data_IF_251123919112
#
_entry.id   IF_251123919112
#
_cell.length_a   1.000
_cell.length_b   1.000
_cell.length_c   1.000
_cell.angle_alpha   90.00
_cell.angle_beta   90.00
_cell.angle_gamma   90.00
#
_symmetry.space_group_name_H-M   'P 1'
#
loop_
_entity.id
_entity.type
_entity.pdbx_description
1 polymer ?
#
# COMPACT_ATOMS: atom_id res chain seq x y z
N UNK A 1 -36.80 10.42 -3.65
CA UNK A 1 -36.22 10.06 -2.18
C UNK A 1 -35.03 10.41 -2.55
N UNK A 2 -34.12 10.65 -1.11
CA UNK A 2 -33.23 11.16 -0.94
C UNK A 2 -31.95 10.43 -0.47
N UNK A 3 -31.46 10.18 -1.55
CA UNK A 3 -30.29 8.82 -1.82
C UNK A 3 -28.94 9.21 -1.31
N UNK A 4 -28.77 9.70 -0.72
CA UNK A 4 -27.59 10.21 -0.20
C UNK A 4 -27.17 9.44 1.34
N UNK A 5 -26.22 8.56 1.10
CA UNK A 5 -26.25 7.89 2.24
C UNK A 5 -25.22 7.92 3.73
N UNK A 6 -24.68 9.04 3.47
CA UNK A 6 -24.14 9.74 4.31
C UNK A 6 -25.00 10.35 5.92
N UNK A 7 -26.58 10.29 5.32
CA UNK A 7 -27.64 10.72 6.03
C UNK A 7 -27.93 9.67 7.58
N UNK A 8 -27.24 8.03 7.40
CA UNK A 8 -27.18 7.11 7.89
C UNK A 8 -25.80 7.49 8.84
N UNK A 9 -24.54 7.94 8.81
CA UNK A 9 -23.64 7.91 9.26
C UNK A 9 -24.29 9.01 10.75
N UNK A 10 -23.45 8.89 11.54
CA UNK A 10 -23.66 9.83 12.62
C UNK A 10 -23.16 11.32 12.37
N UNK A 11 -23.49 12.25 12.30
CA UNK A 11 -22.87 13.41 12.27
C UNK A 11 -20.97 13.47 12.57
N UNK A 12 -21.21 13.38 13.81
CA UNK A 12 -19.48 13.44 14.74
C UNK A 12 -18.74 12.46 13.60
N UNK A 13 -19.15 11.67 12.96
CA UNK A 13 -18.81 10.63 12.23
C UNK A 13 -18.20 10.91 10.66
N UNK A 14 -19.21 11.69 10.44
CA UNK A 14 -19.49 12.63 8.90
C UNK A 14 -17.84 12.91 8.64
N UNK A 15 -17.48 13.88 9.51
CA UNK A 15 -16.09 14.84 9.82
C UNK A 15 -14.45 13.84 9.95
N UNK A 16 -14.30 13.35 9.04
CA UNK A 16 -13.35 12.15 9.05
C UNK A 16 -12.16 13.24 9.16
N UNK A 17 -12.01 14.60 8.72
CA UNK A 17 -11.21 15.10 9.08
C UNK A 17 -11.19 15.65 9.94
N UNK A 18 -11.80 15.66 11.81
CA UNK A 18 -11.44 15.71 12.51
C UNK A 18 -10.30 14.83 13.38
N UNK A 19 -9.46 13.47 12.24
CA UNK A 19 -8.90 12.70 12.70
C UNK A 19 -7.23 12.67 12.83
N UNK A 20 -7.19 13.70 11.61
CA UNK A 20 -5.62 13.98 10.97
C UNK A 20 -4.58 14.73 12.51
N UNK A 21 -5.13 15.10 13.44
CA UNK A 21 -4.52 15.25 14.67
C UNK A 21 -3.71 14.20 15.34
N UNK A 22 -2.44 14.53 15.07
CA UNK A 22 -1.52 13.11 15.49
C UNK A 22 -0.96 12.02 14.55
N UNK A 23 -1.64 12.35 13.06
CA UNK A 23 -0.63 11.64 11.96
C UNK A 23 0.53 12.37 11.58
N UNK A 24 1.32 10.71 11.18
CA UNK A 24 2.77 11.55 11.07
C UNK A 24 2.99 11.58 9.60
N UNK A 25 3.43 12.23 8.90
CA UNK A 25 3.64 12.86 7.27
C UNK A 25 4.78 12.07 6.96
N UNK A 26 4.59 11.06 5.86
CA UNK A 26 5.81 10.50 5.43
C UNK A 26 5.79 11.20 3.92
N UNK A 27 6.87 11.68 3.44
CA UNK A 27 7.43 12.06 2.16
C UNK A 27 8.10 10.39 1.35
N UNK A 28 7.38 9.61 0.84
CA UNK A 28 7.83 9.00 -0.70
C UNK A 28 8.74 8.94 -1.45
N UNK A 29 8.97 10.01 -1.90
CA UNK A 29 9.95 10.85 -3.05
C UNK A 29 11.62 10.77 -2.31
N UNK A 30 11.79 10.40 -1.31
CA UNK A 30 13.03 9.93 -0.90
C UNK A 30 13.91 8.49 -0.91
N UNK A 31 15.25 8.57 -1.06
CA UNK A 31 15.55 7.07 -1.16
C UNK A 31 15.00 6.20 0.04
N UNK A 32 14.84 4.94 -0.37
CA UNK A 32 13.61 4.15 0.89
C UNK A 32 14.64 4.00 1.32
N UNK A 33 15.98 3.90 1.76
CA UNK A 33 16.22 3.46 3.14
C UNK A 33 16.13 4.43 3.84
N UNK A 34 16.48 5.51 3.76
CA UNK A 34 15.74 6.96 4.30
C UNK A 34 14.34 7.12 5.11
N UNK A 35 13.04 6.54 4.10
CA UNK A 35 11.86 5.91 4.55
C UNK A 35 11.65 5.44 5.26
N UNK A 36 12.40 4.04 5.21
CA UNK A 36 12.24 2.93 6.33
C UNK A 36 12.87 3.16 7.62
N UNK A 37 14.10 4.21 7.60
CA UNK A 37 14.42 4.71 8.26
C UNK A 37 13.86 5.46 9.72
N UNK A 38 13.03 6.57 8.49
CA UNK A 38 11.61 7.14 9.16
C UNK A 38 10.66 6.33 9.84
N UNK A 39 10.28 5.20 9.44
CA UNK A 39 9.20 4.23 9.79
C UNK A 39 9.57 4.03 10.96
N UNK A 40 10.64 3.59 10.96
CA UNK A 40 11.37 2.71 11.87
C UNK A 40 11.42 3.31 13.60
N UNK A 41 11.35 4.51 13.48
CA UNK A 41 10.90 5.22 14.73
C UNK A 41 9.33 5.12 15.14
N UNK A 42 8.29 4.16 14.67
CA UNK A 42 7.34 4.06 14.85
C UNK A 42 6.73 3.37 15.45
N UNK A 43 6.01 2.95 16.57
CA UNK A 43 5.57 1.52 16.70
C UNK A 43 4.66 1.20 15.28
N UNK A 44 4.18 -0.08 15.69
CA UNK A 44 2.40 -0.33 15.23
C UNK A 44 1.53 0.10 15.77
N UNK A 45 0.71 0.05 14.29
CA UNK A 45 -0.90 1.34 14.81
C UNK A 45 -0.32 2.72 14.87
N UNK A 46 0.57 3.12 14.44
CA UNK A 46 0.54 4.68 14.17
C UNK A 46 -0.12 5.03 12.92
N UNK A 47 -0.93 6.24 13.12
CA UNK A 47 -1.64 6.27 11.95
C UNK A 47 -0.42 7.16 10.58
N UNK A 48 -0.38 7.01 9.71
CA UNK A 48 0.56 7.60 8.54
C UNK A 48 -0.24 8.11 7.54
N UNK A 49 0.30 9.90 7.71
CA UNK A 49 -0.25 10.26 6.08
C UNK A 49 0.88 10.24 4.48
N UNK A 50 0.58 9.27 3.52
CA UNK A 50 1.92 8.97 3.20
C UNK A 50 1.96 10.01 2.02
N UNK A 51 2.71 10.47 1.45
CA UNK A 51 2.86 11.62 -0.36
C UNK A 51 4.11 11.66 -0.59
N UNK A 52 3.85 10.93 -2.18
CA UNK A 52 4.60 10.28 -3.71
C UNK A 52 3.80 9.47 -4.09
N UNK A 53 5.45 8.74 -4.47
CA UNK A 53 5.04 7.53 -5.60
C UNK A 53 5.05 6.25 -4.85
N UNK A 54 3.55 5.59 -5.46
CA UNK A 54 3.74 4.11 -4.98
C UNK A 54 3.62 3.48 -6.44
N UNK A 55 4.08 2.56 -6.52
CA UNK A 55 3.83 1.03 -7.62
C UNK A 55 2.41 0.66 -7.01
N UNK A 56 1.88 0.46 -7.49
CA UNK A 56 0.35 -0.79 -7.39
C UNK A 56 0.37 -2.12 -8.47
N UNK A 57 0.44 -3.00 -7.44
CA UNK A 57 0.44 -4.28 -8.27
C UNK A 57 -0.44 -5.86 -7.09
N UNK A 58 -1.12 -6.23 -7.84
CA UNK A 58 -1.61 -7.55 -7.41
C UNK A 58 -1.08 -8.84 -7.75
N UNK A 59 -1.96 -10.12 -7.62
CA UNK A 59 -1.90 -11.36 -8.15
C UNK A 59 -0.67 -11.64 -9.39
N UNK A 60 -1.21 -11.38 -10.49
CA UNK A 60 -0.52 -11.38 -11.68
C UNK A 60 0.44 -10.89 -11.88
N UNK A 61 0.87 -9.39 -11.66
CA UNK A 61 2.24 -8.39 -11.43
C UNK A 61 3.29 -9.63 -10.58
N UNK A 62 2.86 -9.84 -9.21
CA UNK A 62 3.84 -10.56 -8.36
C UNK A 62 4.08 -12.13 -8.96
N UNK A 63 3.58 -12.79 -9.90
CA UNK A 63 3.96 -13.85 -10.15
C UNK A 63 4.82 -13.52 -11.33
N UNK A 64 4.49 -12.23 -12.42
CA UNK A 64 5.46 -11.48 -13.22
C UNK A 64 6.55 -11.72 -12.54
N UNK A 65 7.13 -11.07 -11.85
CA UNK A 65 8.22 -10.32 -10.55
C UNK A 65 8.94 -11.76 -10.56
N UNK A 66 8.23 -12.55 -9.48
CA UNK A 66 8.87 -13.57 -9.21
C UNK A 66 9.61 -14.04 -10.32
N UNK A 67 8.79 -14.21 -11.67
CA UNK A 67 9.26 -15.02 -12.50
C UNK A 67 10.43 -14.45 -13.06
N UNK A 68 10.68 -13.47 -12.83
CA UNK A 68 11.74 -12.37 -13.79
C UNK A 68 12.64 -12.27 -12.58
N UNK A 69 12.81 -12.72 -11.37
CA UNK A 69 13.79 -13.03 -10.60
C UNK A 69 14.09 -14.38 -10.46
N UNK A 70 13.08 -15.25 -10.84
CA UNK A 70 13.68 -17.14 -11.08
C UNK A 70 14.58 -17.34 -12.22
N UNK A 71 14.63 -15.85 -12.99
CA UNK A 71 15.11 -16.13 -14.63
C UNK A 71 16.40 -15.48 -14.31
N UNK A 72 16.94 -14.58 -13.17
CA UNK A 72 18.34 -13.91 -13.20
C UNK A 72 17.89 -13.07 -13.64
N UNK A 73 16.88 -12.06 -13.61
CA UNK A 73 16.63 -10.60 -14.59
C UNK A 73 16.73 -9.81 -13.36
N UNK A 74 16.58 -10.24 -12.15
CA UNK A 74 16.74 -9.40 -11.18
C UNK A 74 15.10 -8.57 -10.33
N UNK A 75 15.06 -7.81 -9.26
CA UNK A 75 14.12 -6.76 -9.10
C UNK A 75 14.13 -5.78 -10.13
N UNK A 76 12.77 -5.41 -10.61
CA UNK A 76 12.89 -4.03 -11.70
C UNK A 76 12.85 -2.51 -10.49
N UNK A 77 13.82 -1.81 -10.89
CA UNK A 77 14.60 -0.43 -9.95
C UNK A 77 13.14 0.14 -9.54
N UNK A 78 11.76 0.07 -10.22
CA UNK A 78 10.53 1.08 -9.59
C UNK A 78 10.41 -0.07 -8.37
N UNK A 79 10.41 -1.37 -8.34
CA UNK A 79 10.30 -2.01 -6.91
C UNK A 79 10.77 -2.00 -5.68
N UNK A 80 11.95 -1.60 -6.08
CA UNK A 80 13.24 -1.14 -4.99
C UNK A 80 12.93 0.43 -4.47
N UNK A 81 12.40 1.07 -5.49
CA UNK A 81 12.55 2.63 -5.54
C UNK A 81 11.69 3.15 -4.49
N UNK A 82 9.97 2.24 -4.75
CA UNK A 82 8.62 2.95 -4.33
C UNK A 82 7.62 1.71 -3.53
N UNK A 83 7.33 2.14 -2.37
CA UNK A 83 6.42 1.25 -1.81
C UNK A 83 5.54 0.71 -2.90
N UNK A 84 4.67 -1.03 -2.48
CA UNK A 84 4.12 -1.42 -3.46
C UNK A 84 2.84 -1.53 -2.57
N UNK A 85 1.65 -0.95 -3.22
CA UNK A 85 0.35 -1.15 -2.92
C UNK A 85 -0.53 -2.17 -3.66
N UNK A 86 -0.90 -3.23 -2.90
CA UNK A 86 -1.96 -4.38 -3.51
C UNK A 86 -3.29 -3.74 -3.90
N UNK A 87 -3.08 -3.81 -4.79
CA UNK A 87 -4.59 -2.88 -5.61
C UNK A 87 -4.60 -3.33 -6.93
N UNK A 88 -5.54 -2.89 -7.70
CA UNK A 88 -5.82 -2.69 -9.25
C UNK A 88 -7.19 -1.80 -9.56
N UNK A 89 -6.72 -1.03 -10.36
CA UNK A 89 -7.96 -0.13 -10.31
C UNK A 89 -8.79 -0.38 -11.55
N UNK A 90 -9.97 -0.19 -10.81
CA UNK A 90 -11.82 0.09 -11.68
C UNK A 90 -11.60 0.50 -12.57
N UNK A 91 -12.17 0.78 -13.48
CA UNK A 91 -12.63 1.80 -14.88
C UNK A 91 -12.60 3.00 -14.23
N UNK A 92 -11.93 4.15 -14.98
CA UNK A 92 -11.85 5.26 -14.52
C UNK A 92 -13.35 6.39 -15.21
N UNK A 93 -13.82 6.49 -14.44
CA UNK A 93 -15.38 7.43 -14.78
C UNK A 93 -14.69 8.51 -15.57
N UNK A 94 -15.74 8.95 -16.49
CA UNK A 94 -15.11 10.64 -17.39
C UNK A 94 -14.94 11.06 -16.34
N UNK A 95 -13.87 12.18 -16.17
CA UNK A 95 -13.80 13.46 -16.09
C UNK A 95 -12.96 13.46 -14.26
N UNK A 96 -12.70 11.80 -14.26
CA UNK A 96 -11.52 11.53 -12.56
C UNK A 96 -10.40 11.25 -13.56
N UNK A 97 -9.20 11.52 -12.57
CA UNK A 97 -8.24 11.05 -12.74
C UNK A 97 -7.55 9.73 -12.41
N UNK A 98 -8.68 8.84 -11.91
CA UNK A 98 -8.86 7.53 -11.57
C UNK A 98 -9.94 6.96 -11.66
N UNK A 99 -10.29 5.31 -11.65
CA UNK A 99 -11.18 4.21 -10.81
C UNK A 99 -10.82 4.60 -9.60
N UNK A 100 -11.67 3.95 -8.84
CA UNK A 100 -11.53 3.10 -7.49
C UNK A 100 -10.18 2.44 -7.32
N UNK A 101 -9.16 2.44 -6.52
CA UNK A 101 -8.12 1.37 -5.98
C UNK A 101 -8.63 1.01 -4.56
N UNK A 102 -9.35 0.35 -4.56
CA UNK A 102 -9.78 -0.71 -3.57
C UNK A 102 -8.70 -1.75 -3.07
N UNK A 103 -7.86 -1.41 -1.90
CA UNK A 103 -6.90 -2.82 -1.43
C UNK A 103 -7.54 -4.04 -1.43
N UNK A 104 -6.30 -5.07 -2.22
CA UNK A 104 -6.80 -6.29 -2.28
C UNK A 104 -6.22 -6.76 -0.29
N UNK A 105 -6.61 -8.48 -0.88
CA UNK A 105 -6.24 -9.16 0.41
C UNK A 105 -4.94 -9.32 0.59
N UNK A 106 -4.02 -8.97 1.93
CA UNK A 106 -2.73 -9.43 1.59
C UNK A 106 -2.29 -10.43 1.64
N UNK A 107 -2.63 -11.33 2.05
CA UNK A 107 -1.83 -12.64 2.59
C UNK A 107 -1.76 -13.42 1.06
N UNK A 108 -2.62 -13.11 0.62
CA UNK A 108 -2.04 -13.90 -1.13
C UNK A 108 -1.21 -13.73 -1.36
N UNK A 109 -0.65 -12.18 -1.44
CA UNK A 109 1.21 -12.06 -1.82
C UNK A 109 2.07 -12.82 -0.82
N UNK A 110 1.90 -13.03 0.16
CA UNK A 110 2.80 -13.41 1.43
C UNK A 110 3.16 -14.29 0.87
N UNK A 111 3.25 -15.31 0.11
CA UNK A 111 4.86 -16.16 -0.48
C UNK A 111 5.82 -15.39 -1.06
N UNK A 112 5.34 -14.39 -1.40
CA UNK A 112 6.37 -13.61 -2.60
C UNK A 112 7.16 -12.41 -1.37
N UNK A 113 7.28 -12.15 -0.37
CA UNK A 113 7.69 -11.50 0.67
C UNK A 113 8.77 -11.43 1.06
N UNK A 114 9.40 -12.70 1.15
CA UNK A 114 11.02 -12.93 1.44
C UNK A 114 12.26 -12.55 0.62
N UNK A 115 11.45 -13.50 -0.69
CA UNK A 115 12.06 -13.46 -2.49
C UNK A 115 12.64 -12.10 -2.38
N UNK A 116 11.24 -11.26 -2.40
CA UNK A 116 10.96 -9.99 -2.98
C UNK A 116 12.05 -9.02 -2.01
N UNK A 117 11.69 -9.08 -0.73
CA UNK A 117 12.75 -8.06 0.36
C UNK A 117 14.08 -8.41 0.52
N UNK A 118 14.89 -9.59 0.22
CA UNK A 118 15.58 -9.99 -0.23
C UNK A 118 16.25 -9.51 -1.89
N UNK A 119 16.00 -9.26 -2.66
CA UNK A 119 16.27 -8.74 -3.83
C UNK A 119 16.33 -7.33 -4.03
N UNK A 120 15.81 -6.81 -2.44
CA UNK A 120 15.27 -5.23 -2.29
C UNK A 120 14.09 -4.32 -2.97
N UNK A 121 13.01 -5.55 -3.25
CA UNK A 121 12.00 -4.91 -3.45
C UNK A 121 10.77 -5.16 -2.35
N UNK A 122 9.52 -4.56 -2.37
CA UNK A 122 8.33 -4.71 -1.76
C UNK A 122 9.06 -4.33 -0.25
N UNK A 123 9.87 -3.51 -0.01
CA UNK A 123 10.31 -2.95 1.71
C UNK A 123 9.03 -2.18 2.15
N UNK A 124 8.36 -1.76 1.34
CA UNK A 124 6.97 -0.94 2.38
C UNK A 124 5.60 -1.54 1.51
N UNK A 125 4.95 -2.61 2.29
CA UNK A 125 3.42 -3.05 1.69
C UNK A 125 2.40 -2.67 2.41
N UNK A 126 1.79 -2.31 1.05
CA UNK A 126 0.72 -1.48 1.43
C UNK A 126 -0.78 -2.20 0.87
N UNK A 127 -1.60 -2.81 2.10
CA UNK A 127 -2.76 -3.53 1.58
C UNK A 127 -4.35 -3.75 2.39
N UNK A 128 -5.09 -4.81 2.77
CA UNK A 128 -5.58 -5.09 3.68
C UNK A 128 -5.80 -6.36 3.77
N UNK A 129 -5.93 -6.44 5.48
CA UNK A 129 -6.14 -7.91 6.07
C UNK A 129 -4.90 -7.89 6.73
N UNK A 130 -5.01 -9.27 7.74
CA UNK A 130 -3.57 -9.73 8.42
C UNK A 130 -2.85 -9.95 7.58
N UNK A 131 -1.72 -10.87 7.97
CA UNK A 131 -0.04 -11.42 7.09
C UNK A 131 -0.10 -12.56 8.23
N UNK A 132 0.63 -13.81 7.39
CA UNK A 132 1.24 -14.68 8.03
C UNK A 132 2.57 -14.35 8.98
N UNK A 133 2.73 -15.85 9.88
CA UNK A 133 3.91 -15.03 10.07
C UNK A 133 5.31 -14.87 9.36
N UNK A 134 5.06 -15.42 8.19
CA UNK A 134 6.61 -15.38 7.32
C UNK A 134 6.69 -13.82 7.39
N UNK A 135 5.45 -13.57 6.86
CA UNK A 135 5.72 -11.93 6.46
C UNK A 135 6.54 -10.75 7.42
N UNK A 136 5.70 -11.60 8.83
CA UNK A 136 6.45 -10.85 9.90
C UNK A 136 7.67 -10.73 10.19
N UNK A 137 8.18 -11.87 10.02
CA UNK A 137 9.74 -12.54 10.19
C UNK A 137 10.78 -12.20 9.06
N UNK A 138 9.90 -12.06 7.87
CA UNK A 138 10.65 -11.69 6.61
C UNK A 138 10.77 -9.76 6.86
N UNK A 139 10.19 -9.19 7.34
CA UNK A 139 9.94 -8.06 7.10
C UNK A 139 11.25 -7.56 8.62
N UNK A 140 11.25 -8.43 9.40
CA UNK A 140 12.37 -8.21 10.70
C UNK A 140 13.60 -8.56 10.40
N UNK A 141 13.50 -9.66 9.30
CA UNK A 141 14.88 -9.88 9.00
C UNK A 141 15.48 -9.29 7.42
N UNK A 142 14.50 -8.47 6.95
CA UNK A 142 14.87 -7.65 5.65
C UNK A 142 14.91 -5.82 5.99
N UNK A 143 14.22 -5.77 7.47
CA UNK A 143 13.46 -4.07 7.56
C UNK A 143 12.67 -3.83 7.31
N UNK A 144 11.58 -4.42 6.70
CA UNK A 144 10.54 -4.32 5.91
C UNK A 144 9.26 -3.87 6.38
N UNK A 145 8.37 -3.23 5.92
CA UNK A 145 6.86 -2.94 6.56
C UNK A 145 5.50 -3.26 5.86
N UNK A 146 4.97 -4.20 6.51
CA UNK A 146 3.49 -3.83 6.30
C UNK A 146 2.47 -2.43 6.80
N UNK A 147 1.84 -1.82 5.70
CA UNK A 147 0.94 -0.97 6.42
C UNK A 147 -0.13 -1.17 5.82
N UNK A 148 -1.48 -1.42 6.94
CA UNK A 148 -2.79 -1.01 6.52
C UNK A 148 -3.43 -0.13 5.76
N UNK A 149 -3.90 -0.09 4.52
CA UNK A 149 -4.93 1.08 3.99
C UNK A 149 -6.45 0.39 4.72
N UNK A 150 -7.03 1.60 4.31
CA UNK A 150 -8.21 1.86 4.85
C UNK A 150 -8.89 1.07 3.97
N UNK A 151 -9.69 -0.01 3.61
CA UNK A 151 -11.16 -0.73 3.04
C UNK A 151 -12.26 0.31 2.95
N UNK A 152 -13.22 -0.18 2.33
CA UNK A 152 -14.55 0.69 2.31
C UNK A 152 -14.48 1.71 1.39
N UNK A 153 -13.73 3.28 2.03
CA UNK A 153 -13.83 4.34 1.41
C UNK A 153 -12.91 4.73 -0.10
N UNK A 154 -12.64 3.55 -0.72
CA UNK A 154 -11.68 3.60 -2.39
C UNK A 154 -11.79 4.46 -3.22
N UNK A 155 -13.18 4.51 -3.15
CA UNK A 155 -13.43 5.56 -4.51
C UNK A 155 -13.22 7.34 -3.70
N UNK A 156 -12.96 6.97 -1.94
CA UNK A 156 -12.68 8.34 -1.70
C UNK A 156 -11.38 8.97 -1.20
N UNK A 157 -10.74 7.74 -1.25
CA UNK A 157 -9.02 7.38 -1.43
C UNK A 157 -8.60 7.92 -2.72
N UNK A 158 -9.21 7.53 -3.88
CA UNK A 158 -9.10 7.76 -5.30
C UNK A 158 -9.13 8.69 -5.30
N UNK A 159 -10.52 9.95 -5.17
CA UNK A 159 -10.50 11.13 -5.17
C UNK A 159 -9.77 12.18 -4.68
N UNK A 160 -9.48 12.01 -2.84
CA UNK A 160 -8.48 12.80 -2.32
C UNK A 160 -7.13 12.73 -2.17
N UNK A 161 -7.06 11.39 -2.17
CA UNK A 161 -5.40 10.70 -1.73
C UNK A 161 -4.31 11.19 -3.85
N UNK A 162 -4.83 10.07 -4.10
CA UNK A 162 -4.46 9.87 -5.84
C UNK A 162 -4.60 11.21 -6.69
N UNK A 163 -3.45 11.37 -7.03
CA UNK A 163 -2.87 12.53 -8.02
C UNK A 163 -2.80 12.35 -9.28
N UNK A 164 -2.01 11.43 -9.81
CA UNK A 164 -1.91 10.66 -10.87
C UNK A 164 -1.60 9.20 -11.22
N UNK A 165 -2.40 8.65 -12.33
CA UNK A 165 -2.11 7.26 -12.44
C UNK A 165 -1.32 6.91 -13.74
N UNK A 166 -0.46 6.03 -14.22
CA UNK A 166 0.19 5.40 -15.60
C UNK A 166 0.65 4.07 -15.23
N UNK A 167 0.53 3.60 -16.15
CA UNK A 167 0.73 1.96 -16.29
C UNK A 167 2.27 2.25 -16.63
N UNK A 168 3.11 1.11 -15.71
CA UNK A 168 4.30 1.02 -16.02
C UNK A 168 4.86 -0.19 -16.99
N UNK A 169 3.68 -1.50 -16.58
CA UNK A 169 4.30 -2.57 -17.35
C UNK A 169 3.03 -3.55 -17.27
N UNK A 170 3.20 -4.63 -18.29
CA UNK A 170 1.79 -5.51 -18.74
C UNK A 170 0.69 -4.51 -18.83
N UNK A 171 0.11 -3.47 -19.71
CA UNK A 171 -0.55 -2.62 -20.10
C UNK A 171 -1.97 -4.25 -20.62
N UNK A 172 -1.50 -4.81 -21.08
CA UNK A 172 -2.59 -6.25 -21.42
C UNK A 172 -3.30 -6.96 -20.54
N UNK A 173 -2.68 -6.73 -19.04
CA UNK A 173 -2.96 -7.58 -18.27
C UNK A 173 -4.52 -6.14 -17.44
N UNK A 174 -4.48 -4.91 -17.83
CA UNK A 174 -5.50 -4.25 -17.37
C UNK A 174 -5.40 -4.19 -15.97
N UNK A 175 -6.47 -4.29 -15.44
CA UNK A 175 -6.28 -4.30 -13.75
C UNK A 175 -5.17 -4.61 -13.09
N UNK A 176 -4.66 -5.79 -13.36
CA UNK A 176 -3.55 -6.61 -13.17
C UNK A 176 -2.11 -6.11 -13.56
N UNK A 177 -2.04 -5.43 -14.43
CA UNK A 177 -0.87 -4.17 -14.81
C UNK A 177 -0.50 -3.97 -13.30
N UNK A 178 1.55 -3.95 -13.96
CA UNK A 178 1.88 -2.91 -12.63
C UNK A 178 1.79 -1.49 -13.33
N UNK A 179 1.09 -0.22 -11.95
CA UNK A 179 1.41 0.94 -12.39
C UNK A 179 1.90 1.41 -11.65
N UNK A 180 1.67 2.91 -11.39
CA UNK A 180 2.71 4.09 -10.60
C UNK A 180 1.60 4.85 -10.85
N UNK A 181 1.29 5.06 -8.99
CA UNK A 181 0.49 6.28 -8.47
C UNK A 181 1.42 7.09 -7.95
N UNK A 182 0.93 8.04 -8.31
CA UNK A 182 1.18 9.88 -7.44
C UNK A 182 0.53 9.93 -5.96
N UNK A 183 0.52 10.15 -4.80
CA UNK A 183 -0.16 10.06 -4.03
C UNK A 183 -0.34 11.84 -3.40
N UNK A 184 -1.35 11.92 -2.05
CA UNK A 184 -0.84 13.21 -1.56
C UNK A 184 -1.57 12.94 0.09
N UNK A 185 -1.14 12.44 0.74
CA UNK A 185 -2.01 12.56 2.36
C UNK A 185 -2.75 11.25 2.57
N UNK A 186 -2.06 9.95 1.62
CA UNK A 186 -2.51 8.85 1.59
C UNK A 186 -2.48 8.10 3.16
N UNK A 187 -3.69 7.75 3.81
CA UNK A 187 -3.56 7.55 5.37
C UNK A 187 -3.47 5.61 4.50
N UNK A 188 -2.88 5.40 5.54
CA UNK A 188 -2.11 3.84 6.10
C UNK A 188 -1.79 4.00 7.72
N UNK A 189 -1.79 2.73 7.90
CA UNK A 189 -1.67 2.27 9.34
C UNK A 189 -0.23 1.44 9.03
N UNK A 190 0.80 1.71 10.73
CA UNK A 190 1.79 0.90 10.38
C UNK A 190 1.25 -0.66 11.23
N UNK A 191 1.21 -1.94 10.21
CA UNK A 191 0.63 -3.18 10.97
C UNK A 191 1.48 -3.98 11.46
N UNK A 192 2.58 -4.11 10.38
CA UNK A 192 3.76 -4.94 10.71
C UNK A 192 5.34 -3.99 10.63
N UNK A 193 6.15 -3.61 11.52
CA UNK A 193 7.19 -3.41 11.34
C UNK A 193 8.54 -3.86 11.20
N UNK A 194 9.80 -3.22 10.79
CA UNK A 194 10.49 -3.98 10.64
C UNK A 194 11.42 -4.45 12.18
N UNK A 195 10.85 -4.75 13.31
CA UNK A 195 11.29 -5.10 14.31
C UNK A 195 10.41 -6.70 14.71
N UNK A 196 10.24 -6.85 14.36
CA UNK A 196 9.07 -8.50 14.02
C UNK A 196 7.84 -7.56 14.89
N UNK A 197 7.16 -6.58 15.19
CA UNK A 197 5.98 -6.60 15.95
C UNK A 197 4.47 -6.34 14.82
N UNK A 198 3.65 -7.06 15.25
CA UNK A 198 2.74 -7.52 14.38
C UNK A 198 1.11 -7.29 15.04
N UNK A 199 0.85 -5.95 14.97
CA UNK A 199 -0.35 -5.35 15.11
C UNK A 199 -1.45 -6.30 16.14
N UNK A 200 -1.66 -7.66 15.00
CA UNK A 200 -2.99 -8.25 15.12
C UNK A 200 -2.60 -9.36 16.10
N UNK A 201 -1.35 -9.87 16.49
CA UNK A 201 -1.03 -10.50 17.51
C UNK A 201 -0.72 -9.62 18.66
N UNK A 202 -0.76 -8.44 18.97
CA UNK A 202 -0.82 -7.78 20.36
C UNK A 202 -2.21 -7.55 20.39
N UNK A 203 -3.72 -7.76 20.07
CA UNK A 203 -4.91 -8.02 20.14
C UNK A 203 -5.29 -9.33 20.83
N UNK A 204 -4.59 -10.22 21.15
CA UNK A 204 -4.80 -11.47 22.05
C UNK A 204 -4.53 -11.42 23.41
#
# INVERSE_FOLDING_TARGET
MDTNPLRLVPENLRNIKATQEGAVKINLNRPMNEVLADLSKYPVSTFLLLSGTIVVGRDIAHAKLKERLDKGEGMPQYMKDHPVYYAGPAKTPAGLPSGSFGPTTAGRMDSYVDQFQSNGGSMIMIAKGNRSQQVTDACHKHGGFYLGSIGGPAAILAQESIRKVEVLEYPELGMEAIWKIEVEDFPAFILVDDKGNDFFKQLK
#
